data_IF_321627477195
#
_entry.id   IF_321627477195
#
_cell.length_a   1.000
_cell.length_b   1.000
_cell.length_c   1.000
_cell.angle_alpha   90.00
_cell.angle_beta   90.00
_cell.angle_gamma   90.00
#
_symmetry.space_group_name_H-M   'P 1'
#
loop_
_entity.id
_entity.type
_entity.pdbx_description
1 polymer ?
#
# COMPACT_ATOMS: atom_id res chain seq x y z
N UNK A 1 -35.10 37.10 35.49
CA UNK A 1 -34.00 37.02 34.42
C UNK A 1 -32.97 36.11 34.63
N UNK A 2 -33.13 35.12 33.68
CA UNK A 2 -32.33 33.60 33.59
C UNK A 2 -30.90 33.89 32.67
N UNK A 3 -30.08 34.06 33.22
CA UNK A 3 -28.84 34.59 32.51
C UNK A 3 -28.30 33.10 31.57
N UNK A 4 -28.55 33.26 30.70
CA UNK A 4 -28.64 31.94 29.72
C UNK A 4 -26.94 32.06 29.05
N UNK A 5 -26.52 31.00 30.08
CA UNK A 5 -24.33 31.26 29.47
C UNK A 5 -24.40 30.43 28.52
N UNK A 6 -23.81 31.11 27.06
CA UNK A 6 -22.86 31.00 26.14
C UNK A 6 -22.67 29.63 26.14
N UNK A 7 -22.96 28.49 25.22
CA UNK A 7 -21.62 27.49 25.43
C UNK A 7 -20.56 27.51 24.56
N UNK A 8 -19.55 27.01 25.99
CA UNK A 8 -18.09 27.92 25.58
C UNK A 8 -17.69 27.33 24.36
N UNK A 9 -17.26 27.69 23.25
CA UNK A 9 -16.24 27.60 22.43
C UNK A 9 -15.32 26.09 22.72
N UNK A 10 -16.04 25.11 22.01
CA UNK A 10 -15.12 23.87 21.49
C UNK A 10 -13.71 24.30 21.10
N UNK A 11 -12.71 23.85 22.25
CA UNK A 11 -11.43 24.37 21.21
C UNK A 11 -11.09 23.39 19.96
N UNK A 12 -10.61 24.68 19.04
CA UNK A 12 -9.96 23.92 17.72
C UNK A 12 -9.14 22.66 17.70
N UNK A 13 -9.16 21.62 17.26
CA UNK A 13 -8.24 20.72 17.20
C UNK A 13 -6.90 20.89 16.92
N UNK A 14 -6.67 20.52 18.03
CA UNK A 14 -5.11 21.23 17.85
C UNK A 14 -4.04 20.42 16.68
N UNK A 15 -3.51 20.93 15.64
CA UNK A 15 -2.81 20.28 14.52
C UNK A 15 -2.15 18.90 15.15
N UNK A 16 -2.61 17.93 14.45
CA UNK A 16 -1.64 16.85 14.87
C UNK A 16 -0.66 16.50 14.66
N UNK A 17 0.98 16.23 15.16
CA UNK A 17 2.02 16.04 14.66
C UNK A 17 2.20 14.69 13.92
N UNK A 18 3.10 15.15 12.70
CA UNK A 18 2.87 13.67 11.71
C UNK A 18 3.43 12.62 13.11
N UNK A 19 4.24 12.74 13.71
CA UNK A 19 4.51 11.29 14.78
C UNK A 19 2.64 11.11 15.52
N UNK A 20 2.77 11.93 16.43
CA UNK A 20 1.19 11.77 16.43
C UNK A 20 0.10 11.04 15.56
N UNK A 21 0.03 11.69 14.76
CA UNK A 21 -1.07 11.16 13.49
C UNK A 21 -0.59 9.84 13.18
N UNK A 22 0.65 9.27 12.99
CA UNK A 22 1.13 8.24 12.35
C UNK A 22 0.93 7.02 13.65
N UNK A 23 1.05 7.59 15.03
CA UNK A 23 0.83 6.53 16.04
C UNK A 23 -0.38 5.99 16.02
N UNK A 24 -1.60 7.28 16.14
CA UNK A 24 -3.11 7.22 15.67
C UNK A 24 -3.40 6.22 14.80
N UNK A 25 -2.85 6.52 13.68
CA UNK A 25 -3.22 5.68 12.04
C UNK A 25 -2.57 4.39 12.39
N UNK A 26 -1.19 4.19 12.91
CA UNK A 26 -1.23 2.94 13.33
C UNK A 26 -1.75 2.06 14.22
N UNK A 27 -2.61 2.13 15.30
CA UNK A 27 -3.07 1.88 15.96
C UNK A 27 -4.21 1.24 15.88
N UNK A 28 -5.11 2.75 14.81
CA UNK A 28 -6.56 2.05 14.54
C UNK A 28 -6.45 1.38 13.17
N UNK A 29 -5.45 1.40 12.54
CA UNK A 29 -5.42 0.39 10.89
C UNK A 29 -5.38 -1.01 12.02
N UNK A 30 -4.38 -1.52 12.76
CA UNK A 30 -3.99 -2.42 13.18
C UNK A 30 -5.16 -2.95 14.53
N UNK A 31 -6.07 -2.69 14.61
CA UNK A 31 -7.13 -2.53 15.64
C UNK A 31 -7.92 -4.04 14.99
N UNK A 32 -8.71 -3.73 13.92
CA UNK A 32 -9.18 -4.62 13.45
C UNK A 32 -8.81 -6.15 13.06
N UNK A 33 -7.32 -6.51 13.39
CA UNK A 33 -6.93 -7.70 13.47
C UNK A 33 -6.87 -8.42 14.46
N UNK A 34 -7.40 -7.86 15.26
CA UNK A 34 -7.20 -8.67 16.48
C UNK A 34 -8.83 -10.08 16.56
N UNK A 35 -9.50 -9.56 15.67
CA UNK A 35 -10.72 -10.25 15.61
C UNK A 35 -10.23 -11.55 14.60
N UNK A 36 -9.18 -11.09 13.98
CA UNK A 36 -8.65 -12.41 12.61
C UNK A 36 -7.37 -13.67 13.75
N UNK A 37 -7.39 -12.74 14.89
CA UNK A 37 -6.48 -13.48 15.45
C UNK A 37 -4.92 -13.18 15.99
N UNK A 38 -4.25 -13.71 16.74
CA UNK A 38 -3.22 -13.61 17.47
C UNK A 38 -2.08 -13.30 15.95
N UNK A 39 -1.77 -13.98 15.23
CA UNK A 39 -0.95 -14.13 14.19
C UNK A 39 -1.31 -12.86 13.51
N UNK A 40 -2.25 -12.30 12.59
CA UNK A 40 -2.60 -11.38 11.52
C UNK A 40 -2.99 -10.28 12.40
N UNK A 41 -2.68 -10.34 13.84
CA UNK A 41 -2.67 -8.72 14.68
C UNK A 41 -1.25 -8.31 14.79
N UNK A 42 -0.36 -9.75 14.89
CA UNK A 42 1.35 -9.22 15.31
C UNK A 42 1.78 -8.81 14.38
N UNK A 43 1.36 -9.48 13.12
CA UNK A 43 1.70 -9.23 11.57
C UNK A 43 1.42 -7.52 10.71
N UNK A 44 -0.02 -7.31 11.41
CA UNK A 44 -0.23 -5.95 10.79
C UNK A 44 0.31 -5.07 11.78
N UNK A 45 1.17 -5.01 13.02
CA UNK A 45 1.59 -4.15 13.69
C UNK A 45 2.75 -4.11 13.33
N UNK A 46 3.59 -4.99 12.83
CA UNK A 46 4.84 -5.49 12.64
C UNK A 46 5.01 -4.86 11.00
N UNK A 47 4.13 -5.41 10.74
CA UNK A 47 3.91 -4.64 9.19
C UNK A 47 4.52 -3.17 8.77
N UNK A 48 3.09 -2.89 9.24
CA UNK A 48 2.68 -1.13 9.44
C UNK A 48 3.49 -0.49 10.27
N UNK A 49 4.17 -0.89 10.95
CA UNK A 49 4.90 0.02 12.55
C UNK A 49 6.39 -0.06 12.11
N UNK A 50 7.01 -0.80 10.85
CA UNK A 50 8.11 -1.19 10.49
C UNK A 50 8.56 -0.66 9.36
N UNK A 51 7.97 -1.28 8.19
CA UNK A 51 7.81 -0.75 7.12
C UNK A 51 7.82 0.73 6.54
N UNK A 52 8.29 1.66 6.10
CA UNK A 52 8.65 2.52 5.69
C UNK A 52 7.39 2.99 4.88
N UNK A 53 6.88 2.45 3.69
CA UNK A 53 6.39 2.31 2.96
C UNK A 53 4.88 3.06 3.08
N UNK A 54 4.58 2.46 4.47
CA UNK A 54 2.73 2.91 4.22
C UNK A 54 2.90 4.55 5.00
N UNK A 55 3.65 4.72 5.81
CA UNK A 55 3.86 5.88 6.11
C UNK A 55 4.69 6.74 5.71
N UNK A 56 5.42 6.40 4.61
CA UNK A 56 6.67 7.26 3.48
C UNK A 56 4.93 7.74 2.42
N UNK A 57 4.18 7.02 1.72
CA UNK A 57 3.06 6.80 0.98
C UNK A 57 2.00 8.12 1.42
N UNK A 58 1.46 8.33 2.62
CA UNK A 58 1.12 9.43 3.08
C UNK A 58 1.48 10.62 3.30
N UNK A 59 2.93 11.09 3.72
CA UNK A 59 3.53 12.06 3.95
C UNK A 59 3.99 12.65 2.69
N UNK A 60 4.06 11.91 1.69
CA UNK A 60 4.33 12.28 0.15
C UNK A 60 3.20 12.47 -0.60
N UNK A 61 2.44 11.77 -0.09
CA UNK A 61 0.64 12.39 -0.97
C UNK A 61 0.65 11.17 -2.25
N UNK A 62 1.28 9.93 -1.98
CA UNK A 62 1.57 9.36 -3.30
C UNK A 62 -0.03 8.58 -3.52
N UNK A 63 -1.09 8.64 -2.92
CA UNK A 63 -2.35 8.01 -3.20
C UNK A 63 -3.05 9.60 -2.78
N UNK A 64 -3.87 9.54 -4.07
CA UNK A 64 -4.86 10.35 -3.99
C UNK A 64 -6.56 10.52 -3.42
N UNK A 65 -7.03 11.28 -2.84
CA UNK A 65 -8.17 11.34 -2.60
C UNK A 65 -9.20 11.05 -3.51
N UNK A 66 -10.31 10.47 -3.47
CA UNK A 66 -11.41 9.42 -4.16
C UNK A 66 -11.04 8.91 -5.30
N UNK A 67 -9.98 8.20 -5.19
CA UNK A 67 -9.19 7.64 -5.71
C UNK A 67 -10.10 6.00 -5.68
N UNK A 68 -10.35 5.29 -7.16
CA UNK A 68 -9.81 3.79 -6.63
C UNK A 68 -8.78 3.33 -6.50
N UNK A 69 -8.30 2.11 -5.61
CA UNK A 69 -7.04 1.80 -5.49
C UNK A 69 -7.11 0.66 -5.69
N UNK A 70 -6.38 0.26 -6.76
CA UNK A 70 -5.54 -1.56 -6.66
C UNK A 70 -4.68 -2.09 -5.87
N UNK A 71 -4.84 -2.95 -5.19
CA UNK A 71 -3.66 -3.64 -4.22
C UNK A 71 -3.14 -4.75 -4.58
N UNK A 72 -2.16 -5.26 -5.88
CA UNK A 72 -1.74 -6.65 -6.37
C UNK A 72 -0.99 -6.69 -5.20
N UNK A 73 -1.18 -8.28 -4.54
CA UNK A 73 -0.28 -9.00 -3.66
C UNK A 73 -0.65 -8.67 -2.26
N UNK A 74 -2.25 -8.06 -2.36
CA UNK A 74 -2.85 -7.18 -1.11
C UNK A 74 -2.32 -7.68 0.56
N UNK A 75 -2.18 -9.13 0.46
CA UNK A 75 -1.98 -9.66 2.07
C UNK A 75 -3.19 -10.07 2.37
N UNK A 76 -2.90 -9.78 3.29
CA UNK A 76 -4.40 -9.34 4.72
C UNK A 76 -4.99 -8.19 4.71
N UNK A 77 -5.09 -7.27 3.53
CA UNK A 77 -5.60 -5.96 3.27
C UNK A 77 -5.13 -4.61 4.05
N UNK A 78 -3.65 -4.84 4.33
CA UNK A 78 -2.94 -3.92 5.56
C UNK A 78 -3.71 -2.25 5.15
N UNK A 79 -3.09 -2.22 3.75
CA UNK A 79 -3.44 -0.70 2.91
C UNK A 79 -5.13 -0.12 3.17
N UNK A 80 -5.62 -1.60 2.89
CA UNK A 80 -7.07 -1.32 2.99
C UNK A 80 -7.51 -0.54 4.57
N UNK A 81 -7.07 -1.17 5.09
CA UNK A 81 -7.02 -0.57 6.71
C UNK A 81 -6.45 0.56 7.06
N UNK A 82 -4.99 0.79 6.66
CA UNK A 82 -4.68 1.91 6.87
C UNK A 82 -5.58 3.08 6.43
N UNK A 83 -6.24 3.22 4.71
CA UNK A 83 -6.74 3.83 3.95
C UNK A 83 -8.56 4.40 5.32
N UNK A 84 -8.88 3.40 5.65
CA UNK A 84 -9.99 3.40 6.80
C UNK A 84 -9.80 4.84 7.74
N UNK A 85 -8.57 4.05 8.50
CA UNK A 85 -8.05 5.04 9.70
C UNK A 85 -7.64 6.41 9.35
N UNK A 86 -7.23 6.40 7.76
CA UNK A 86 -6.75 7.96 7.12
C UNK A 86 -8.47 8.44 7.16
N UNK A 87 -9.45 8.07 6.77
CA UNK A 87 -10.65 8.65 6.81
C UNK A 87 -11.20 8.75 7.81
N UNK A 88 -10.74 7.92 8.93
CA UNK A 88 -11.41 8.15 10.14
C UNK A 88 -10.65 9.64 10.80
N UNK A 89 -9.54 9.34 10.67
CA UNK A 89 -8.50 10.17 11.65
C UNK A 89 -8.76 11.99 10.84
N UNK A 90 -8.88 12.23 9.62
CA UNK A 90 -9.25 13.30 8.51
C UNK A 90 -10.60 13.69 9.45
N UNK A 91 -11.55 13.01 9.37
CA UNK A 91 -12.93 13.47 10.03
C UNK A 91 -13.10 13.71 11.35
N UNK A 92 -11.94 13.62 11.92
CA UNK A 92 -12.26 14.30 13.15
C UNK A 92 -11.41 15.23 13.29
N UNK A 93 -10.82 15.79 12.61
CA UNK A 93 -9.74 17.53 12.09
C UNK A 93 -8.65 17.09 12.63
N UNK A 94 -8.15 16.10 12.63
CA UNK A 94 -6.46 15.65 13.45
C UNK A 94 -5.55 14.75 12.23
N UNK A 95 -5.91 15.25 10.87
CA UNK A 95 -4.86 14.90 9.97
C UNK A 95 -3.74 16.39 10.21
N UNK A 96 -2.03 16.03 9.75
CA UNK A 96 -0.99 16.50 9.79
C UNK A 96 -1.28 18.36 8.81
N UNK A 97 -1.50 19.27 9.30
CA UNK A 97 -1.04 20.12 8.07
C UNK A 97 -0.27 20.44 7.30
N UNK A 98 1.12 19.90 7.85
CA UNK A 98 2.63 19.22 7.47
C UNK A 98 2.21 18.24 6.09
N UNK A 99 1.34 17.05 6.58
CA UNK A 99 1.38 16.22 5.03
C UNK A 99 0.44 16.89 3.66
N UNK A 100 0.39 16.84 3.10
CA UNK A 100 0.08 16.61 2.14
C UNK A 100 -1.47 16.20 1.99
N UNK A 101 -2.32 16.42 1.30
CA UNK A 101 -4.08 15.96 1.30
C UNK A 101 -4.27 14.73 1.71
N UNK A 102 -5.39 14.06 2.61
CA UNK A 102 -5.60 13.03 2.90
C UNK A 102 -5.79 12.18 1.84
N UNK A 103 -5.39 11.03 1.74
CA UNK A 103 -6.83 10.35 0.60
C UNK A 103 -7.28 9.45 0.91
N UNK A 104 -8.92 10.44 1.76
CA UNK A 104 -9.84 9.95 1.67
C UNK A 104 -10.75 9.57 0.85
N UNK A 105 -12.14 8.54 1.10
CA UNK A 105 -12.84 8.42 0.22
C UNK A 105 -12.06 7.87 -0.53
N UNK A 106 -10.83 6.54 -0.51
CA UNK A 106 -10.66 5.73 -1.26
C UNK A 106 -11.83 4.19 -1.72
N UNK A 107 -12.09 3.63 -2.86
CA UNK A 107 -12.65 2.40 -3.12
C UNK A 107 -11.24 1.62 -3.00
N UNK A 108 -11.75 0.27 -2.39
CA UNK A 108 -10.13 -0.66 -2.43
C UNK A 108 -10.34 -1.76 -3.09
N UNK A 109 -9.53 -1.83 -4.03
CA UNK A 109 -9.99 -3.48 -4.46
C UNK A 109 -8.80 -4.45 -4.21
N UNK A 110 -8.45 -5.35 -3.75
CA UNK A 110 -7.56 -6.12 -3.37
C UNK A 110 -7.18 -7.43 -4.00
N UNK A 111 -6.15 -7.44 -4.69
CA UNK A 111 -5.75 -8.97 -5.23
C UNK A 111 -4.99 -9.74 -4.44
N UNK A 112 -5.28 -11.15 -4.08
CA UNK A 112 -4.15 -11.76 -3.61
C UNK A 112 -4.25 -13.10 -4.13
N UNK A 113 -3.05 -13.57 -4.11
CA UNK A 113 -3.43 -15.08 -4.81
C UNK A 113 -3.49 -16.51 -3.60
N UNK A 114 -3.54 -16.04 -2.15
CA UNK A 114 -3.45 -16.59 -0.88
C UNK A 114 -4.81 -16.96 -0.24
N UNK A 115 -5.91 -17.93 -0.83
CA UNK A 115 -6.89 -17.90 0.04
C UNK A 115 -6.81 -17.46 1.54
N UNK A 116 -6.24 -17.97 2.43
CA UNK A 116 -6.34 -17.67 3.93
C UNK A 116 -5.90 -16.45 3.86
N UNK A 117 -5.15 -15.61 3.41
CA UNK A 117 -4.79 -14.09 3.67
C UNK A 117 -6.05 -13.45 3.22
N UNK A 118 -6.94 -13.91 2.13
CA UNK A 118 -8.36 -13.22 1.66
C UNK A 118 -9.00 -13.51 2.44
N UNK A 119 -9.25 -14.46 3.46
CA UNK A 119 -10.14 -14.88 4.25
C UNK A 119 -10.02 -14.32 5.43
N UNK A 120 -8.55 -14.25 5.88
CA UNK A 120 -7.92 -13.20 7.28
C UNK A 120 -8.29 -11.16 6.83
N UNK A 121 -8.07 -10.95 5.57
CA UNK A 121 -9.11 -9.79 5.56
C UNK A 121 -9.74 -9.36 5.00
N UNK A 122 -10.99 -10.14 4.45
CA UNK A 122 -12.64 -9.86 4.88
C UNK A 122 -12.65 -10.48 5.99
N UNK A 123 -12.28 -11.21 6.94
CA UNK A 123 -12.38 -11.20 8.57
C UNK A 123 -12.12 -9.88 9.23
N UNK A 124 -10.79 -9.63 9.03
CA UNK A 124 -10.60 -8.49 9.70
C UNK A 124 -11.34 -7.02 9.33
N UNK A 125 -11.31 -6.71 8.02
CA UNK A 125 -12.46 -5.51 7.84
C UNK A 125 -13.47 -5.58 7.32
N UNK A 126 -14.40 -6.61 7.76
CA UNK A 126 -15.76 -6.72 7.43
C UNK A 126 -16.50 -6.02 8.23
N UNK A 127 -16.22 -5.24 9.28
CA UNK A 127 -16.52 -4.20 9.99
C UNK A 127 -16.36 -2.90 9.84
N UNK A 128 -15.87 -2.31 8.48
CA UNK A 128 -15.58 -0.89 7.71
C UNK A 128 -16.70 -0.56 7.26
N UNK A 129 -17.03 0.64 7.46
CA UNK A 129 -17.64 1.13 7.06
C UNK A 129 -17.91 1.30 5.31
N UNK A 130 -16.66 1.41 4.99
CA UNK A 130 -16.24 1.16 3.84
C UNK A 130 -15.34 0.57 2.94
N UNK A 131 -16.32 -1.09 2.86
CA UNK A 131 -16.05 -2.30 2.37
C UNK A 131 -14.74 -2.21 1.33
N UNK A 132 -13.64 -2.49 1.87
CA UNK A 132 -13.22 -3.03 0.81
C UNK A 132 -13.39 -4.27 0.18
N UNK A 133 -13.08 -4.76 -1.57
CA UNK A 133 -13.21 -5.77 -2.23
C UNK A 133 -11.83 -6.40 -2.15
N UNK A 134 -12.21 -7.66 -2.02
CA UNK A 134 -11.10 -8.61 -2.40
C UNK A 134 -11.62 -9.71 -3.58
N UNK A 135 -10.04 -9.90 -3.69
CA UNK A 135 -10.37 -11.30 -5.05
C UNK A 135 -9.25 -11.85 -4.91
N UNK A 136 -9.61 -13.25 -4.79
CA UNK A 136 -8.43 -14.05 -4.60
C UNK A 136 -8.58 -14.76 -6.32
N UNK A 137 -6.98 -14.65 -6.23
CA UNK A 137 -6.50 -15.22 -7.77
C UNK A 137 -5.28 -15.05 -7.98
N UNK A 138 -5.05 -15.04 -9.39
CA UNK A 138 -3.42 -14.74 -9.73
C UNK A 138 -3.35 -13.74 -10.32
N UNK A 139 -2.29 -12.79 -10.01
CA UNK A 139 -2.28 -11.57 -10.65
C UNK A 139 -2.34 -11.34 -12.34
N UNK A 140 -1.71 -12.08 -12.28
CA UNK A 140 -1.44 -12.23 -13.74
C UNK A 140 -2.70 -12.59 -14.96
N UNK A 141 -3.67 -13.12 -14.35
CA UNK A 141 -4.87 -13.50 -14.97
C UNK A 141 -6.52 -13.00 -14.56
N UNK A 142 -6.31 -12.21 -13.02
CA UNK A 142 -7.21 -11.37 -12.76
C UNK A 142 -7.49 -10.22 -13.80
N UNK A 143 -9.25 -9.70 -14.25
CA UNK A 143 -8.84 -8.68 -14.74
C UNK A 143 -8.80 -7.21 -13.73
N UNK A 144 -7.98 -5.92 -13.99
CA UNK A 144 -7.45 -5.29 -13.33
C UNK A 144 -8.94 -4.07 -13.44
N UNK A 145 -9.87 -3.74 -12.83
CA UNK A 145 -10.40 -2.76 -13.03
C UNK A 145 -9.88 -1.31 -13.20
N UNK A 146 -11.18 -0.47 -13.95
CA UNK A 146 -10.24 0.78 -14.21
C UNK A 146 -10.14 1.39 -12.70
N UNK A 147 -9.19 2.52 -12.31
CA UNK A 147 -8.59 2.98 -11.52
C UNK A 147 -7.30 4.28 -11.67
N UNK A 148 -7.48 4.86 -10.50
CA UNK A 148 -6.16 5.90 -10.58
C UNK A 148 -4.80 5.52 -9.63
N UNK A 149 -4.90 4.69 -9.17
CA UNK A 149 -3.81 4.39 -7.93
C UNK A 149 -3.93 2.56 -8.24
N UNK A 150 -2.78 2.27 -8.24
CA UNK A 150 -2.39 0.27 -8.23
C UNK A 150 -1.00 0.29 -7.25
N UNK A 151 -0.81 -0.06 -6.25
CA UNK A 151 0.05 -0.28 -5.50
C UNK A 151 0.41 -2.45 -5.13
N UNK A 152 2.13 -2.07 -5.84
CA UNK A 152 2.51 -2.94 -5.96
C UNK A 152 3.74 -3.52 -4.75
N UNK A 153 3.40 -3.92 -3.62
CA UNK A 153 4.57 -4.41 -2.82
C UNK A 153 5.32 -5.80 -2.92
N UNK A 154 6.92 -6.02 -3.13
CA UNK A 154 7.21 -7.20 -2.64
C UNK A 154 6.62 -7.72 -3.35
N UNK A 155 5.63 -8.46 -4.42
CA UNK A 155 5.41 -9.13 -4.97
C UNK A 155 5.51 -9.40 -6.42
N UNK A 156 5.97 -8.96 -7.35
CA UNK A 156 6.22 -8.89 -8.67
C UNK A 156 7.02 -10.03 -9.24
N UNK A 157 8.33 -10.22 -7.96
CA UNK A 157 9.46 -10.86 -8.37
C UNK A 157 9.04 -12.13 -8.53
N UNK A 158 7.87 -12.54 -7.52
CA UNK A 158 7.32 -14.22 -8.00
C UNK A 158 6.77 -14.75 -9.39
N UNK A 159 6.86 -13.63 -10.65
CA UNK A 159 6.60 -14.05 -11.76
C UNK A 159 7.65 -13.87 -12.76
N UNK A 160 7.50 -14.25 -13.59
CA UNK A 160 8.47 -14.48 -14.68
C UNK A 160 9.04 -12.53 -15.48
N UNK A 161 9.64 -12.72 -16.16
CA UNK A 161 10.43 -11.67 -16.83
C UNK A 161 9.37 -11.07 -18.18
N UNK A 162 8.38 -11.85 -18.49
CA UNK A 162 6.99 -11.77 -19.49
C UNK A 162 6.45 -11.46 -19.18
N UNK A 163 6.02 -12.23 -17.66
CA UNK A 163 4.31 -11.81 -16.90
C UNK A 163 4.28 -10.43 -16.11
N UNK A 164 5.65 -10.03 -15.99
CA UNK A 164 5.86 -8.78 -15.16
C UNK A 164 5.50 -7.89 -16.00
N UNK A 165 6.17 -8.10 -17.30
CA UNK A 165 5.76 -6.83 -18.68
C UNK A 165 4.07 -6.92 -18.83
N UNK A 166 3.93 -8.00 -19.11
CA UNK A 166 2.48 -8.55 -19.50
C UNK A 166 2.04 -7.54 -18.23
N UNK A 167 1.89 -7.59 -17.31
CA UNK A 167 0.96 -7.16 -15.72
C UNK A 167 1.27 -5.32 -16.25
N UNK A 168 2.57 -5.42 -16.03
CA UNK A 168 2.67 -3.49 -15.94
C UNK A 168 1.78 -2.59 -17.25
N UNK A 169 1.96 -3.81 -18.19
CA UNK A 169 1.24 -2.96 -19.04
C UNK A 169 -0.48 -2.73 -18.97
N UNK A 170 -1.04 -4.03 -18.65
CA UNK A 170 -2.14 -4.29 -17.78
C UNK A 170 -2.31 -2.72 -17.05
N UNK A 171 -1.65 -2.85 -15.87
CA UNK A 171 -1.35 -1.42 -15.21
C UNK A 171 -1.63 -0.43 -15.71
N UNK A 172 -0.63 -0.37 -16.52
CA UNK A 172 -0.52 1.23 -17.30
C UNK A 172 -2.29 1.21 -17.82
N UNK A 173 -2.76 0.24 -18.85
CA UNK A 173 -4.10 0.56 -19.34
C UNK A 173 -5.29 0.45 -18.44
N UNK A 174 -4.99 -0.30 -17.28
CA UNK A 174 -6.39 0.14 -16.05
C UNK A 174 -5.90 1.70 -15.53
N UNK A 175 -4.92 2.25 -15.47
CA UNK A 175 -4.87 3.50 -14.73
C UNK A 175 -5.64 4.17 -15.73
N UNK A 176 -6.48 5.34 -14.88
CA UNK A 176 -6.99 6.55 -15.69
C UNK A 176 -5.45 7.36 -15.97
N UNK A 177 -6.05 8.56 -17.11
CA UNK A 177 -4.95 9.58 -17.25
C UNK A 177 -4.37 10.39 -16.32
N UNK A 178 -3.38 10.47 -15.78
CA UNK A 178 -2.86 11.13 -14.47
C UNK A 178 -3.08 10.26 -12.91
N UNK A 179 -3.21 9.19 -13.85
CA UNK A 179 -2.87 7.85 -12.46
C UNK A 179 -1.82 7.23 -12.57
N UNK A 180 -1.19 6.50 -11.25
CA UNK A 180 -0.18 6.91 -10.39
C UNK A 180 0.02 5.22 -10.09
N UNK A 181 1.19 3.99 -9.89
CA UNK A 181 1.69 3.16 -10.01
C UNK A 181 2.85 3.50 -9.08
N UNK A 182 2.38 3.12 -7.78
CA UNK A 182 3.30 2.43 -6.42
C UNK A 182 4.15 0.81 -6.69
N UNK A 183 4.99 0.69 -7.13
CA UNK A 183 5.72 -0.72 -7.32
C UNK A 183 6.89 -0.26 -6.51
N UNK A 184 7.25 -1.17 -5.50
CA UNK A 184 8.46 -1.36 -4.49
C UNK A 184 8.68 -3.32 -4.94
N UNK A 185 10.37 -2.71 -5.38
CA UNK A 185 10.88 -3.55 -6.05
C UNK A 185 12.10 -4.27 -5.18
N UNK A 186 13.06 -4.90 -5.21
CA UNK A 186 14.18 -5.01 -4.34
C UNK A 186 15.23 -4.78 -5.81
N UNK A 187 16.37 -4.02 -5.44
CA UNK A 187 17.21 -4.06 -6.29
C UNK A 187 18.61 -5.47 -6.72
N UNK A 188 18.15 -5.63 -7.92
CA UNK A 188 19.05 -7.17 -7.82
C UNK A 188 20.62 -6.84 -8.00
N UNK A 189 21.02 -5.63 -8.50
CA UNK A 189 21.99 -5.11 -8.59
C UNK A 189 22.79 -5.08 -7.08
N UNK A 190 22.32 -4.90 -6.07
CA UNK A 190 22.44 -4.46 -4.77
C UNK A 190 22.60 -6.38 -4.23
N UNK A 191 24.16 -6.70 -4.21
CA UNK A 191 24.13 -8.43 -4.21
C UNK A 191 23.63 -8.76 -2.64
N UNK A 192 24.45 -8.11 -1.67
CA UNK A 192 24.25 -8.32 -0.28
C UNK A 192 22.62 -7.74 0.34
N UNK A 193 22.62 -6.90 0.13
CA UNK A 193 20.72 -6.33 0.78
C UNK A 193 19.79 -7.31 -0.31
N UNK A 194 19.82 -7.55 -1.38
CA UNK A 194 18.94 -8.53 -2.37
C UNK A 194 18.97 -10.10 -1.79
N UNK A 195 20.09 -10.37 -1.64
CA UNK A 195 20.32 -11.85 -0.99
C UNK A 195 19.85 -11.63 0.55
N UNK A 196 19.72 -10.62 1.45
CA UNK A 196 19.12 -11.17 2.55
C UNK A 196 17.62 -10.34 2.55
N UNK A 197 16.93 -9.83 1.54
CA UNK A 197 15.81 -9.66 0.77
C UNK A 197 14.95 -11.36 0.40
N UNK A 198 16.03 -12.31 -0.16
CA UNK A 198 15.30 -13.17 -0.69
C UNK A 198 15.32 -14.78 0.25
N UNK A 199 16.54 -14.28 1.44
CA UNK A 199 16.51 -15.14 2.68
C UNK A 199 14.98 -14.99 3.75
N UNK A 200 15.45 -13.92 4.13
CA UNK A 200 13.69 -13.52 4.48
C UNK A 200 12.57 -13.57 3.64
N UNK A 201 12.19 -13.58 2.87
CA UNK A 201 11.25 -14.10 1.82
C UNK A 201 10.96 -15.22 1.94
N UNK A 202 12.08 -16.37 1.68
CA UNK A 202 12.10 -18.01 1.47
C UNK A 202 11.64 -18.24 2.70
N UNK A 203 12.23 -17.20 4.42
CA UNK A 203 11.46 -18.00 5.61
C UNK A 203 10.26 -17.59 6.08
N UNK A 204 9.95 -16.78 5.36
CA UNK A 204 8.51 -16.37 5.19
C UNK A 204 7.55 -17.29 4.81
N UNK A 205 7.93 -17.58 3.39
CA UNK A 205 7.11 -18.26 2.50
C UNK A 205 6.87 -20.19 3.08
N UNK A 206 7.89 -19.97 3.82
CA UNK A 206 8.14 -21.42 4.61
C UNK A 206 7.45 -21.67 5.37
N UNK A 207 7.54 -20.72 6.53
CA UNK A 207 6.96 -20.56 7.54
C UNK A 207 5.39 -20.73 7.39
N UNK A 208 4.63 -20.03 6.40
CA UNK A 208 3.57 -20.13 5.75
C UNK A 208 3.05 -21.42 5.02
N UNK A 209 3.78 -22.50 4.76
CA UNK A 209 3.29 -23.77 4.43
C UNK A 209 3.36 -23.61 2.49
N UNK A 210 4.67 -22.73 2.41
CA UNK A 210 4.15 -22.42 0.39
C UNK A 210 6.11 -23.25 0.36
N UNK A 211 6.24 -24.03 -0.61
CA UNK A 211 7.16 -24.13 -1.80
C UNK A 211 7.87 -22.73 -1.83
N UNK A 212 8.89 -22.41 -2.05
CA UNK A 212 9.44 -21.23 -2.37
C UNK A 212 9.49 -20.69 -3.65
N UNK A 213 8.72 -20.35 -4.46
CA UNK A 213 9.26 -20.24 -6.09
C UNK A 213 10.86 -19.42 -6.32
N UNK A 214 10.66 -19.98 -8.21
CA UNK A 214 12.05 -19.02 -8.11
C UNK A 214 12.07 -17.36 -7.68
N UNK A 215 12.68 -17.03 -8.00
CA UNK A 215 12.41 -15.04 -7.94
C UNK A 215 13.09 -14.54 -9.31
N UNK A 216 12.31 -13.96 -9.72
CA UNK A 216 12.74 -13.06 -10.97
C UNK A 216 13.08 -11.62 -10.63
N UNK A 217 14.11 -11.63 -10.04
CA UNK A 217 14.75 -10.12 -9.74
C UNK A 217 15.05 -9.17 -10.93
N UNK A 218 15.00 -8.11 -11.01
CA UNK A 218 15.92 -7.07 -12.29
C UNK A 218 16.83 -5.70 -11.69
N UNK A 219 17.82 -5.36 -12.39
CA UNK A 219 18.51 -4.45 -11.85
C UNK A 219 17.28 -2.91 -11.84
N UNK A 220 17.43 -2.20 -10.71
CA UNK A 220 16.58 -0.76 -10.65
C UNK A 220 16.52 -0.46 -12.26
N UNK A 221 18.17 -0.01 -12.95
CA UNK A 221 17.73 0.01 -14.35
C UNK A 221 16.51 -0.36 -15.02
N UNK A 222 16.94 -1.48 -15.17
CA UNK A 222 15.52 -2.18 -16.06
C UNK A 222 14.61 -2.08 -15.65
N UNK A 223 14.24 -1.94 -14.60
CA UNK A 223 12.47 -1.52 -13.75
C UNK A 223 12.14 -0.29 -14.34
N UNK A 224 13.40 0.51 -14.07
CA UNK A 224 12.59 1.66 -14.89
C UNK A 224 13.00 1.70 -16.78
N UNK A 225 13.71 1.49 -17.43
CA UNK A 225 13.71 1.21 -18.76
C UNK A 225 11.80 1.03 -19.14
N UNK A 226 11.72 -0.52 -18.21
CA UNK A 226 10.58 -1.31 -18.56
C UNK A 226 9.57 -0.25 -18.12
N UNK A 227 9.23 0.63 -17.09
CA UNK A 227 8.23 1.35 -17.13
C UNK A 227 8.11 2.56 -18.15
N UNK A 228 9.46 3.36 -18.00
CA UNK A 228 9.35 4.36 -19.05
C UNK A 228 8.78 3.68 -20.49
N UNK A 229 9.58 2.30 -20.97
CA UNK A 229 9.16 1.74 -22.34
C UNK A 229 7.23 1.81 -22.29
N UNK A 230 6.82 1.52 -21.43
CA UNK A 230 5.40 1.27 -21.16
C UNK A 230 4.50 2.70 -21.22
N UNK A 231 5.28 3.29 -20.95
CA UNK A 231 5.41 5.40 -21.73
C UNK A 231 4.13 5.56 -19.38
N UNK A 232 4.76 5.02 -18.60
CA UNK A 232 5.11 5.80 -17.66
C UNK A 232 6.29 6.71 -17.42
N UNK A 233 6.24 8.19 -16.20
CA UNK A 233 6.95 8.85 -16.06
C UNK A 233 7.66 8.42 -14.64
N UNK A 234 8.72 8.00 -14.35
CA UNK A 234 9.36 6.94 -13.26
C UNK A 234 10.22 8.09 -12.38
N UNK A 235 9.87 7.96 -10.96
CA UNK A 235 11.24 8.43 -9.79
C UNK A 235 11.14 7.19 -9.27
N UNK A 236 12.02 6.87 -8.81
CA UNK A 236 12.45 6.10 -7.73
C UNK A 236 12.78 7.08 -6.46
N UNK A 237 12.38 6.19 -4.87
CA UNK A 237 12.17 6.66 -3.35
C UNK A 237 12.97 5.70 -2.90
N UNK A 238 14.18 5.81 -2.58
CA UNK A 238 14.70 4.68 -1.71
C UNK A 238 14.10 4.43 -0.12
N UNK A 239 14.05 2.73 0.05
CA UNK A 239 13.27 2.62 1.03
C UNK A 239 14.35 1.43 2.05
N UNK A 240 15.30 1.72 1.45
CA UNK A 240 16.80 1.17 2.52
C UNK A 240 16.69 1.76 3.64
N UNK A 241 16.85 2.96 3.92
CA UNK A 241 17.19 3.93 5.14
C UNK A 241 16.52 2.79 6.68
N UNK A 242 17.07 2.63 7.53
CA UNK A 242 17.16 1.36 8.35
C UNK A 242 16.55 -0.26 8.54
N UNK A 243 16.75 -0.63 7.38
CA UNK A 243 16.52 -1.50 7.04
C UNK A 243 18.06 -2.69 6.21
N UNK A 244 18.14 -3.65 6.42
CA UNK A 244 19.33 -4.33 5.67
C UNK A 244 18.61 -4.90 4.05
N UNK A 245 17.52 -4.56 3.63
CA UNK A 245 16.80 -4.74 2.26
C UNK A 245 17.62 -3.24 1.14
N UNK A 246 17.66 -3.98 -0.12
CA UNK A 246 17.86 -2.84 -1.58
C UNK A 246 16.56 -2.77 -1.64
N UNK A 247 15.31 -2.40 -1.14
CA UNK A 247 13.95 -1.65 -1.28
C UNK A 247 14.11 -0.41 -2.09
N UNK A 248 13.52 -0.38 -3.15
CA UNK A 248 13.03 1.03 -4.10
C UNK A 248 11.96 1.13 -4.28
N UNK A 249 11.07 2.46 -4.15
CA UNK A 249 9.84 2.60 -4.42
C UNK A 249 9.74 3.30 -5.69
N UNK A 250 9.39 2.77 -6.28
CA UNK A 250 8.96 3.04 -7.76
C UNK A 250 7.45 3.76 -8.16
N UNK A 251 7.89 5.03 -7.99
CA UNK A 251 6.50 6.30 -8.12
C UNK A 251 6.40 6.35 -9.72
N UNK A 252 5.50 5.58 -10.35
CA UNK A 252 5.58 5.81 -11.83
C UNK A 252 4.35 6.43 -12.27
N UNK A 253 3.96 6.84 -12.77
CA UNK A 253 2.98 8.50 -13.33
C UNK A 253 2.56 8.11 -14.62
N UNK A 254 1.16 8.17 -15.20
CA UNK A 254 0.70 7.88 -16.58
C UNK A 254 0.62 9.27 -16.70
N UNK A 255 0.73 9.58 -17.89
CA UNK A 255 0.36 11.33 -18.75
C UNK A 255 -1.16 11.81 -18.72
N UNK A 256 -1.16 12.51 -18.09
CA UNK A 256 -2.69 13.18 -18.60
C UNK A 256 -2.96 13.30 -19.52
N UNK A 257 -4.34 13.18 -19.86
CA UNK A 257 -4.91 13.44 -21.38
C UNK A 257 -4.70 14.97 -21.95
N UNK A 258 -4.45 15.40 -22.53
CA UNK A 258 -4.07 16.66 -23.22
C UNK A 258 -5.75 17.21 -23.09
N UNK A 259 -5.84 18.26 -22.65
CA UNK A 259 -7.08 19.31 -22.77
C UNK A 259 -7.61 19.29 -24.14
#
# INVERSE_FOLDING_TARGET
MTDTLAPKPVPAPRDATPAAAWRLLHESACAPYRRSGRFAWHFARGKLGRDPVFRGMLERGDLPAHAHVVDIGCGQGLLASLLDAVHALHAQGRWPSQWPAAPIDAHYTGIELMPRDVGRAEAALAGLVRRPQFICGDMRLVPLPACQAVVILDVLHYVDHAAQAALLARVHSALAPGGRLLLRVGDAAQSRGYAVSQWVDRIVTLVRGHRVPPTFGRPLAQWIALLEGIGFSVRSVPMSLGTPFANVLLVADKARALP
#
